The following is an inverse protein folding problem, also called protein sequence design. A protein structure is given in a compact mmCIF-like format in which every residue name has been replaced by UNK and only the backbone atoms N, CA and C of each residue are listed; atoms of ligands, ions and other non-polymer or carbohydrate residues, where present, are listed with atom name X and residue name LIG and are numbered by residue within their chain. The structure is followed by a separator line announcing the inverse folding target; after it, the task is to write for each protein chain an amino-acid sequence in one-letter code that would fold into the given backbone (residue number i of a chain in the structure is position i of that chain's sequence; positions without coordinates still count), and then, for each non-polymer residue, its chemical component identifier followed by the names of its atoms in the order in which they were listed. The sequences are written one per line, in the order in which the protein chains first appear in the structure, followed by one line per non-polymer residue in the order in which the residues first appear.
data_IF_177969632473
#
_entry.id   IF_177969632473
#
_cell.length_a   1.000
_cell.length_b   1.000
_cell.length_c   1.000
_cell.angle_alpha   90.00
_cell.angle_beta   90.00
_cell.angle_gamma   90.00
#
_symmetry.space_group_name_H-M   'P 1'
#
loop_
_entity.id
_entity.type
_entity.pdbx_description
1 polymer ?
#
# COMPACT_ATOMS: atom_id res chain seq x y z
N UNK A 1 -78.81 9.43 18.42
CA UNK A 1 -77.93 8.73 19.01
C UNK A 1 -77.04 7.96 17.64
N UNK A 2 -75.81 8.62 17.32
CA UNK A 2 -74.53 7.24 16.73
C UNK A 2 -73.47 8.19 16.37
N UNK A 3 -72.97 7.47 17.08
CA UNK A 3 -71.31 7.54 17.01
C UNK A 3 -70.38 6.93 16.38
N UNK A 4 -69.97 8.04 15.38
CA UNK A 4 -69.18 7.80 14.44
C UNK A 4 -67.61 7.79 14.48
N UNK A 5 -67.25 6.50 15.39
CA UNK A 5 -66.04 5.71 15.66
C UNK A 5 -64.97 6.40 14.83
N UNK A 6 -63.82 7.20 15.17
CA UNK A 6 -63.05 7.94 14.05
C UNK A 6 -61.85 6.44 14.09
N UNK A 7 -61.58 6.23 12.86
CA UNK A 7 -60.36 5.06 12.94
C UNK A 7 -59.12 5.81 12.94
N UNK A 8 -58.11 6.07 13.67
CA UNK A 8 -57.42 6.70 14.32
C UNK A 8 -56.41 6.50 13.63
N UNK A 9 -55.49 6.30 12.35
CA UNK A 9 -54.54 6.06 11.16
C UNK A 9 -53.46 6.23 11.84
N UNK A 10 -53.11 5.96 12.80
CA UNK A 10 -51.59 6.47 13.33
C UNK A 10 -50.46 6.12 12.08
N UNK A 11 -50.32 7.18 11.51
CA UNK A 11 -48.80 7.34 10.75
C UNK A 11 -47.51 6.69 11.13
N UNK A 12 -47.64 5.44 10.93
CA UNK A 12 -46.23 4.82 11.11
C UNK A 12 -44.96 5.64 10.50
N UNK A 13 -44.53 5.99 11.27
CA UNK A 13 -43.39 7.30 10.90
C UNK A 13 -42.59 7.22 9.54
N UNK A 14 -42.56 8.36 9.44
CA UNK A 14 -41.64 8.78 8.25
C UNK A 14 -40.18 8.49 8.76
N UNK A 15 -40.13 8.60 10.26
CA UNK A 15 -38.83 7.92 10.31
C UNK A 15 -37.50 6.63 9.50
N UNK A 16 -38.32 6.08 8.83
CA UNK A 16 -37.99 4.71 7.71
C UNK A 16 -37.75 5.30 6.53
N UNK A 17 -38.07 6.53 6.16
CA UNK A 17 -37.98 6.77 4.92
C UNK A 17 -36.38 7.36 4.88
N UNK A 18 -36.26 8.51 5.92
CA UNK A 18 -35.07 9.11 6.01
C UNK A 18 -34.05 8.33 6.08
N UNK A 19 -34.00 7.02 7.11
CA UNK A 19 -33.13 5.94 7.42
C UNK A 19 -32.72 5.12 5.83
N UNK A 20 -33.48 5.40 5.02
CA UNK A 20 -33.58 4.88 3.80
C UNK A 20 -32.93 5.85 2.70
N UNK A 21 -33.27 6.88 3.07
CA UNK A 21 -32.37 7.96 2.18
C UNK A 21 -31.23 8.08 2.32
N UNK A 22 -30.36 7.75 3.64
CA UNK A 22 -29.24 8.20 4.41
C UNK A 22 -28.05 6.64 3.96
N UNK A 23 -29.35 5.44 3.81
CA UNK A 23 -28.58 3.91 3.51
C UNK A 23 -27.59 4.13 2.00
N UNK A 24 -28.43 4.88 0.96
CA UNK A 24 -27.78 5.25 -0.38
C UNK A 24 -26.65 6.08 -0.44
N UNK A 25 -26.14 6.57 0.63
CA UNK A 25 -24.89 7.36 0.59
C UNK A 25 -24.00 6.39 1.00
N UNK A 26 -24.27 5.66 2.60
CA UNK A 26 -23.06 4.79 2.95
C UNK A 26 -22.44 3.71 2.27
N UNK A 27 -22.98 3.29 1.39
CA UNK A 27 -21.89 2.72 0.48
C UNK A 27 -20.76 3.73 -0.82
N UNK A 28 -21.16 4.86 -0.68
CA UNK A 28 -20.70 5.86 -1.22
C UNK A 28 -18.94 6.06 -0.72
N UNK A 29 -19.56 6.74 0.61
CA UNK A 29 -18.65 6.66 2.00
C UNK A 29 -17.51 5.72 1.89
N UNK A 30 -18.20 4.43 1.87
CA UNK A 30 -17.49 3.64 2.11
C UNK A 30 -16.16 3.07 0.71
N UNK A 31 -16.95 3.49 -0.36
CA UNK A 31 -15.76 3.68 -1.54
C UNK A 31 -14.75 4.64 -1.47
N UNK A 32 -15.26 5.99 -1.33
CA UNK A 32 -14.39 6.68 -0.97
C UNK A 32 -13.03 6.63 -0.07
N UNK A 33 -13.85 5.95 0.87
CA UNK A 33 -12.38 5.61 2.05
C UNK A 33 -11.65 4.40 1.46
N UNK A 34 -11.62 3.85 0.73
CA UNK A 34 -11.27 2.36 0.04
C UNK A 34 -10.61 3.07 -1.01
N UNK A 35 -11.08 3.95 -1.84
CA UNK A 35 -10.20 4.59 -2.56
C UNK A 35 -8.89 5.62 -2.07
N UNK A 36 -8.99 6.01 -0.57
CA UNK A 36 -8.33 7.28 0.00
C UNK A 36 -7.07 5.58 0.38
N UNK A 37 -7.74 4.71 1.17
CA UNK A 37 -6.86 4.00 1.85
C UNK A 37 -5.88 2.55 0.76
N UNK A 38 -6.74 2.51 -0.53
CA UNK A 38 -6.11 2.43 -1.35
C UNK A 38 -4.65 2.82 -2.27
N UNK A 39 -5.03 4.18 -1.76
CA UNK A 39 -3.91 5.06 -2.28
C UNK A 39 -2.87 5.58 -1.01
N UNK A 40 -3.26 5.60 0.11
CA UNK A 40 -2.65 5.28 1.20
C UNK A 40 -1.59 4.09 1.10
N UNK A 41 -1.99 3.05 0.88
CA UNK A 41 -1.07 1.63 0.92
C UNK A 41 -0.09 2.04 -0.23
N UNK A 42 -0.47 2.51 -1.33
CA UNK A 42 0.18 2.87 -2.82
C UNK A 42 1.34 3.19 -2.18
N UNK A 43 1.44 4.60 -1.70
CA UNK A 43 2.13 5.90 -1.24
C UNK A 43 3.12 4.71 -0.34
N UNK A 44 2.95 5.02 1.00
CA UNK A 44 3.01 4.05 1.91
C UNK A 44 4.32 2.92 1.14
N UNK A 45 3.92 2.33 0.68
CA UNK A 45 4.56 0.87 -0.02
C UNK A 45 5.74 1.27 -0.98
N UNK A 46 5.61 2.38 -1.70
CA UNK A 46 6.79 2.96 -2.70
C UNK A 46 7.84 3.46 -1.48
N UNK A 47 7.44 4.50 -0.20
CA UNK A 47 8.59 5.00 0.40
C UNK A 47 9.30 3.72 0.99
N UNK A 48 8.52 2.95 1.21
CA UNK A 48 9.52 1.45 2.10
C UNK A 48 10.01 1.06 1.05
N UNK A 49 10.16 0.67 0.00
CA UNK A 49 10.66 0.17 -0.69
C UNK A 49 11.99 1.01 -1.28
N UNK A 50 12.03 2.57 -1.15
CA UNK A 50 12.84 3.23 -1.76
C UNK A 50 13.55 3.26 -0.24
N UNK A 51 13.17 3.38 0.53
CA UNK A 51 13.84 3.59 2.41
C UNK A 51 14.55 1.79 2.37
N UNK A 52 14.58 0.78 2.07
CA UNK A 52 14.82 -0.42 1.80
C UNK A 52 16.14 -0.63 0.80
N UNK A 53 15.77 -0.13 0.00
CA UNK A 53 17.05 -0.02 -1.24
C UNK A 53 18.03 0.76 -0.64
N UNK A 54 17.72 2.06 -0.73
CA UNK A 54 18.73 2.93 -0.61
C UNK A 54 19.50 2.50 1.19
N UNK A 55 18.82 2.51 2.22
CA UNK A 55 19.48 1.56 3.44
C UNK A 55 20.63 0.41 2.78
N UNK A 56 19.99 -1.25 1.95
CA UNK A 56 20.67 -1.48 1.48
C UNK A 56 22.25 -1.30 0.67
N UNK A 57 22.10 -0.46 -0.37
CA UNK A 57 22.94 0.16 -1.10
C UNK A 57 24.24 0.86 -0.35
N UNK A 58 23.68 1.58 0.47
CA UNK A 58 24.63 2.19 1.54
C UNK A 58 24.91 1.48 2.44
N UNK A 59 25.19 0.66 3.06
CA UNK A 59 25.48 -0.38 4.09
C UNK A 59 26.53 -1.81 3.65
N UNK A 60 26.21 -1.71 1.92
CA UNK A 60 26.77 -2.22 1.25
C UNK A 60 27.92 -2.16 0.67
N UNK A 61 27.80 -0.81 0.44
CA UNK A 61 28.84 0.13 -0.14
C UNK A 61 29.79 0.64 0.86
N UNK A 62 29.27 1.04 1.82
CA UNK A 62 30.39 1.23 2.68
C UNK A 62 31.32 -0.08 3.60
N UNK A 63 31.10 -1.20 3.48
CA UNK A 63 31.70 -2.44 3.67
C UNK A 63 32.16 -3.33 2.42
N UNK A 64 32.21 -2.81 0.97
CA UNK A 64 32.57 -3.53 -0.35
C UNK A 64 32.38 -4.40 -0.70
N UNK A 65 30.78 -4.91 0.37
CA UNK A 65 30.79 -6.86 -0.07
C UNK A 65 28.68 -6.46 -0.53
N UNK A 66 28.68 -6.73 -1.98
CA UNK A 66 27.78 -6.76 -2.60
C UNK A 66 26.49 -7.61 -1.63
N UNK A 67 27.15 -8.99 -1.33
CA UNK A 67 25.76 -9.79 -0.30
C UNK A 67 25.34 -8.88 0.86
N UNK A 68 25.97 -8.16 1.49
CA UNK A 68 25.46 -7.11 2.27
C UNK A 68 23.96 -6.64 2.11
N UNK A 69 23.59 -6.00 0.85
CA UNK A 69 22.79 -5.50 0.47
C UNK A 69 21.47 -6.02 0.79
N UNK A 70 21.44 -7.62 0.18
CA UNK A 70 20.39 -8.14 0.73
C UNK A 70 19.88 -8.73 2.04
N UNK A 71 21.33 -8.41 3.11
CA UNK A 71 20.80 -8.93 4.55
C UNK A 71 20.37 -7.57 5.06
N UNK A 72 20.88 -5.99 5.01
CA UNK A 72 20.33 -5.39 5.27
C UNK A 72 19.03 -4.73 4.94
N UNK A 73 18.86 -4.88 3.56
CA UNK A 73 17.46 -4.76 2.82
C UNK A 73 16.31 -5.82 3.76
N UNK A 74 16.43 -6.85 4.16
CA UNK A 74 15.63 -7.64 4.37
C UNK A 74 15.60 -7.26 6.24
N UNK A 75 16.63 -6.66 6.82
CA UNK A 75 16.53 -6.17 8.22
C UNK A 75 15.77 -5.24 8.69
N UNK A 76 15.67 -4.19 7.60
CA UNK A 76 15.25 -2.66 7.84
C UNK A 76 13.38 -3.04 6.39
N UNK A 77 12.83 -4.05 6.20
CA UNK A 77 11.80 -5.04 5.40
C UNK A 77 10.62 -4.89 6.66
N UNK A 78 9.46 -4.48 6.35
CA UNK A 78 8.17 -4.28 7.36
C UNK A 78 7.41 -5.70 7.28
N UNK A 79 7.17 -6.44 7.94
CA UNK A 79 6.78 -7.52 8.40
C UNK A 79 5.74 -7.43 7.16
N UNK A 80 4.63 -6.85 7.10
CA UNK A 80 3.73 -6.82 6.03
C UNK A 80 4.15 -6.76 4.47
N UNK A 81 5.48 -6.91 3.98
CA UNK A 81 5.84 -6.68 2.87
C UNK A 81 6.22 -8.50 2.37
N UNK A 82 5.71 -9.45 1.49
CA UNK A 82 5.70 -10.57 1.86
C UNK A 82 5.98 -11.06 0.11
N UNK A 83 5.35 -10.25 -0.60
CA UNK A 83 5.86 -10.12 -2.00
C UNK A 83 6.76 -9.52 -2.57
N UNK A 84 8.09 -9.95 -2.71
CA UNK A 84 9.45 -9.14 -2.75
C UNK A 84 10.22 -9.62 -3.42
N UNK A 85 11.25 -9.09 -4.23
CA UNK A 85 12.48 -9.50 -4.47
C UNK A 85 13.70 -8.90 -4.45
N UNK A 86 15.03 -9.03 -3.64
CA UNK A 86 15.91 -7.92 -3.14
C UNK A 86 17.01 -8.73 -3.64
N UNK A 87 17.97 -7.71 -4.76
CA UNK A 87 19.31 -8.68 -5.31
C UNK A 87 20.11 -7.11 -5.08
N UNK A 88 21.65 -8.09 -5.06
CA UNK A 88 22.55 -6.88 -4.76
C UNK A 88 23.72 -7.43 -5.30
N UNK A 89 24.75 -6.48 -6.17
CA UNK A 89 25.55 -7.38 -6.84
C UNK A 89 26.74 -6.23 -6.81
N UNK A 90 27.84 -6.72 -7.94
CA UNK A 90 29.07 -5.61 -7.96
C UNK A 90 28.28 -5.19 -9.38
N UNK A 91 29.14 -3.71 -9.44
CA UNK A 91 28.53 -3.62 -11.05
C UNK A 91 29.81 -2.35 -11.09
N UNK A 92 30.24 -1.53 -11.98
CA UNK A 92 30.84 -0.53 -12.94
C UNK A 92 29.91 0.74 -12.65
N UNK A 93 30.43 1.94 -11.99
CA UNK A 93 29.67 3.19 -12.17
C UNK A 93 31.06 4.57 -12.47
N UNK A 94 31.03 5.18 -13.70
CA UNK A 94 32.42 5.90 -14.40
C UNK A 94 33.39 4.49 -14.61
N UNK A 95 34.31 5.07 -13.46
CA UNK A 95 35.60 4.32 -13.75
C UNK A 95 35.82 3.77 -12.36
N UNK A 96 34.90 3.79 -11.75
CA UNK A 96 34.70 3.00 -10.17
C UNK A 96 34.18 1.78 -9.97
N UNK A 97 34.74 0.65 -9.49
CA UNK A 97 33.68 -0.30 -8.45
C UNK A 97 32.56 0.15 -8.13
N UNK A 98 31.55 -0.01 -8.08
CA UNK A 98 30.59 -0.01 -7.42
C UNK A 98 29.59 -1.13 -6.71
N UNK A 99 28.39 -0.63 -5.98
CA UNK A 99 27.37 -1.86 -5.99
C UNK A 99 26.08 -1.53 -5.78
N UNK A 100 25.56 -2.38 -6.76
CA UNK A 100 23.94 -2.15 -6.75
C UNK A 100 23.32 -2.66 -5.90
N UNK A 101 22.05 -2.19 -5.66
CA UNK A 101 20.91 -2.94 -4.73
C UNK A 101 19.92 -2.57 -5.28
N UNK A 102 18.86 -3.98 -6.06
CA UNK A 102 18.13 -4.29 -6.50
C UNK A 102 16.99 -4.52 -6.08
N UNK A 103 15.90 -3.80 -5.58
CA UNK A 103 14.73 -3.83 -4.79
C UNK A 103 13.27 -3.75 -5.35
N UNK A 104 12.62 -5.02 -5.88
CA UNK A 104 11.16 -5.51 -6.25
C UNK A 104 10.17 -5.53 -5.15
N UNK A 105 9.48 -5.14 -4.85
CA UNK A 105 7.96 -5.23 -4.35
C UNK A 105 6.62 -5.20 -4.93
N UNK A 106 5.67 -6.30 -5.07
CA UNK A 106 4.55 -6.07 -5.13
C UNK A 106 4.09 -5.53 -4.26
N UNK A 107 2.85 -4.63 -4.64
CA UNK A 107 2.01 -3.85 -4.23
C UNK A 107 0.87 -4.67 -3.03
N UNK A 108 0.27 -4.64 -2.11
CA UNK A 108 -0.95 -5.52 -1.53
C UNK A 108 -2.02 -5.09 -2.40
N UNK A 109 -2.65 -5.76 -3.09
CA UNK A 109 -4.00 -5.31 -3.51
C UNK A 109 -4.92 -5.67 -2.47
N UNK A 110 -5.56 -4.92 -1.77
CA UNK A 110 -6.73 -5.18 -1.43
C UNK A 110 -7.84 -5.89 -1.91
N UNK A 111 -8.22 -6.03 -3.25
CA UNK A 111 -9.11 -6.49 -3.81
C UNK A 111 -8.28 -7.42 -4.79
N UNK A 112 -8.61 -8.90 -4.55
CA UNK A 112 -8.19 -10.08 -5.01
C UNK A 112 -9.28 -10.10 -6.71
N UNK A 113 -9.73 -9.76 -6.49
CA UNK A 113 -10.83 -9.96 -8.21
C UNK A 113 -10.87 -8.78 -9.12
N UNK A 114 -9.68 -7.72 -8.87
CA UNK A 114 -9.15 -7.03 -9.91
C UNK A 114 -8.09 -7.13 -10.14
N UNK A 115 -7.13 -7.46 -11.57
CA UNK A 115 -6.13 -7.92 -11.92
C UNK A 115 -4.85 -6.43 -11.83
N UNK A 116 -5.12 -5.97 -10.90
CA UNK A 116 -3.96 -4.74 -11.01
C UNK A 116 -2.59 -4.94 -9.95
N UNK A 117 -1.91 -6.01 -10.94
CA UNK A 117 -0.49 -6.42 -10.14
C UNK A 117 0.51 -5.01 -10.89
N UNK A 118 0.79 -4.40 -9.34
CA UNK A 118 1.28 -3.53 -9.35
C UNK A 118 2.37 -3.33 -9.12
N UNK A 119 3.70 -3.86 -9.10
CA UNK A 119 5.10 -3.90 -9.29
C UNK A 119 6.33 -2.60 -8.85
N UNK A 120 6.56 -2.52 -7.55
CA UNK A 120 7.37 -1.30 -7.42
C UNK A 120 8.92 -1.88 -7.51
N UNK A 121 9.44 -1.06 -8.50
CA UNK A 121 10.35 -1.34 -8.46
C UNK A 121 11.90 -0.27 -8.64
N UNK A 122 13.07 -0.38 -7.41
CA UNK A 122 13.94 0.49 -7.53
C UNK A 122 15.31 -0.10 -7.27
N UNK A 123 16.52 0.69 -7.69
CA UNK A 123 17.48 0.10 -8.29
C UNK A 123 18.37 1.14 -7.31
N UNK A 124 19.13 1.20 -6.67
CA UNK A 124 20.15 2.27 -5.75
C UNK A 124 21.47 1.62 -6.16
N UNK A 125 22.49 2.62 -6.65
CA UNK A 125 23.34 2.13 -7.02
C UNK A 125 24.91 3.24 -6.18
N UNK A 126 25.67 2.41 -5.83
CA UNK A 126 26.48 3.16 -4.93
C UNK A 126 28.27 3.21 -5.47
N UNK A 127 28.83 4.15 -5.79
CA UNK A 127 30.23 4.00 -6.27
C UNK A 127 31.06 3.37 -4.54
N UNK A 128 31.55 2.67 -4.82
CA UNK A 128 33.21 2.14 -4.05
C UNK A 128 34.12 3.44 -3.98
N UNK A 129 34.31 4.55 -2.90
CA UNK A 129 35.01 5.59 -2.69
C UNK A 129 36.29 4.69 -2.33
#
# INVERSE_FOLDING_TARGET
MTHVAAHDFRRRGDSGAVALEYAGTVPLAFFVIFLAFQAYVSFTTVSRVENIARTGAREAGQRYEPGLCVQYANSVRPAWLNDYKIEGGRTKVADGDAVYCHVEAKLPIIWKGIPLDYTVTRTVTMPLG
#
